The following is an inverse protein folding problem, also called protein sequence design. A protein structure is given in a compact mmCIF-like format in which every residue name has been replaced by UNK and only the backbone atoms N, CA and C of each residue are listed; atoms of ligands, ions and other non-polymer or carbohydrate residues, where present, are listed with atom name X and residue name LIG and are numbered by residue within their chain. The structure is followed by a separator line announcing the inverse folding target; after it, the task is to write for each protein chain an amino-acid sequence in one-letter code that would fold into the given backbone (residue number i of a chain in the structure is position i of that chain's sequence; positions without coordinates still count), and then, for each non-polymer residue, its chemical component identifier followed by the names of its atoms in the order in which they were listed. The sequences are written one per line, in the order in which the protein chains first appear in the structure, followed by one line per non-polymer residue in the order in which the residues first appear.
data_IF_778440027493
#
_entry.id   IF_778440027493
#
_cell.length_a   1.000
_cell.length_b   1.000
_cell.length_c   1.000
_cell.angle_alpha   90.00
_cell.angle_beta   90.00
_cell.angle_gamma   90.00
#
_symmetry.space_group_name_H-M   'P 1'
#
loop_
_entity.id
_entity.type
_entity.pdbx_description
1 polymer ?
#
# COMPACT_ATOMS: atom_id res chain seq x y z
N UNK A 1 15.54 26.45 0.61
CA UNK A 1 14.24 25.86 0.01
C UNK A 1 13.98 24.59 -0.43
N UNK A 2 14.95 23.99 -0.72
CA UNK A 2 14.62 22.22 -0.78
C UNK A 2 14.31 21.84 0.35
N UNK A 3 14.86 22.03 1.32
CA UNK A 3 15.08 21.20 2.57
C UNK A 3 13.56 21.22 3.33
N UNK A 4 13.11 22.70 3.50
CA UNK A 4 11.83 22.78 3.68
C UNK A 4 10.71 21.95 3.24
N UNK A 5 11.08 21.71 1.78
CA UNK A 5 9.76 21.12 1.25
C UNK A 5 10.13 19.38 1.41
N UNK A 6 10.95 19.04 1.48
CA UNK A 6 11.64 17.72 2.13
C UNK A 6 11.09 17.50 2.92
N UNK A 7 11.18 18.33 4.17
CA UNK A 7 10.70 17.91 5.43
C UNK A 7 9.43 17.87 5.20
N UNK A 8 8.23 18.74 4.98
CA UNK A 8 6.85 19.27 4.40
C UNK A 8 6.53 17.86 3.79
N UNK A 9 6.86 16.91 3.17
CA UNK A 9 6.50 15.90 2.03
C UNK A 9 7.11 14.13 3.02
N UNK A 10 8.33 14.23 4.27
CA UNK A 10 8.30 13.47 5.12
C UNK A 10 8.45 13.56 6.52
N UNK A 11 7.34 14.26 7.07
CA UNK A 11 6.69 14.56 8.38
C UNK A 11 6.61 13.12 8.88
N UNK A 12 6.17 12.14 8.48
CA UNK A 12 5.41 10.99 9.26
C UNK A 12 6.87 9.97 9.58
N UNK A 13 8.18 9.93 9.09
CA UNK A 13 8.92 9.10 9.23
C UNK A 13 9.86 9.56 10.38
N UNK A 14 9.48 9.48 11.26
CA UNK A 14 10.11 9.88 12.74
C UNK A 14 10.92 8.63 13.17
N UNK A 15 12.42 8.41 13.63
CA UNK A 15 13.42 7.26 13.57
C UNK A 15 12.26 6.22 14.94
N UNK A 16 13.07 5.32 14.63
CA UNK A 16 12.66 4.29 16.01
C UNK A 16 12.56 4.60 17.19
N UNK A 17 11.43 4.84 17.67
CA UNK A 17 11.33 5.25 19.27
C UNK A 17 11.62 4.18 20.01
N UNK A 18 12.54 3.72 20.93
CA UNK A 18 12.39 2.49 21.90
C UNK A 18 11.22 2.50 22.91
N UNK A 19 10.82 0.90 23.06
CA UNK A 19 9.35 1.30 23.63
C UNK A 19 9.53 1.17 25.27
N UNK A 20 9.04 1.73 25.89
CA UNK A 20 9.68 1.44 27.33
C UNK A 20 9.05 0.40 28.19
N UNK A 21 8.97 -0.70 27.39
CA UNK A 21 8.21 -1.91 27.66
C UNK A 21 9.34 -3.06 27.37
N UNK A 22 9.53 -4.13 28.14
CA UNK A 22 10.24 -5.09 27.44
C UNK A 22 9.82 -6.23 26.28
N UNK A 23 10.55 -5.65 25.09
CA UNK A 23 10.33 -6.31 23.57
C UNK A 23 9.96 -7.73 23.31
N UNK A 24 10.01 -8.79 24.50
CA UNK A 24 9.07 -9.89 24.62
C UNK A 24 7.80 -9.97 24.95
N UNK A 25 7.70 -8.83 26.07
CA UNK A 25 6.24 -8.42 26.76
C UNK A 25 5.26 -7.93 25.37
N UNK A 26 5.94 -6.92 25.04
CA UNK A 26 5.21 -6.34 23.91
C UNK A 26 5.13 -7.10 22.38
N UNK A 27 5.66 -8.32 22.39
CA UNK A 27 5.49 -9.21 21.50
C UNK A 27 4.31 -10.17 21.81
N UNK A 28 4.17 -10.77 23.10
CA UNK A 28 3.32 -11.08 23.55
C UNK A 28 1.63 -10.79 23.68
N UNK A 29 1.70 -9.76 24.05
CA UNK A 29 0.66 -8.71 23.78
C UNK A 29 0.25 -8.58 22.80
N UNK A 30 0.79 -7.83 21.66
CA UNK A 30 0.38 -7.65 20.32
C UNK A 30 -0.16 -9.12 19.81
N UNK A 31 0.73 -10.01 19.87
CA UNK A 31 0.37 -11.43 19.24
C UNK A 31 -1.30 -11.32 19.91
N UNK A 32 -1.17 -11.95 20.97
CA UNK A 32 -2.19 -12.50 22.13
C UNK A 32 -3.87 -11.34 21.35
N UNK A 33 -3.41 -9.91 21.73
CA UNK A 33 -4.41 -8.82 20.91
C UNK A 33 -5.01 -9.12 19.27
N UNK A 34 -3.97 -9.84 18.72
CA UNK A 34 -3.69 -9.94 16.74
C UNK A 34 -5.40 -11.26 17.04
N UNK A 35 -4.68 -12.36 17.50
CA UNK A 35 -5.23 -13.29 17.32
C UNK A 35 -6.74 -13.12 17.89
N UNK A 36 -6.90 -12.67 19.23
CA UNK A 36 -8.09 -12.35 19.19
C UNK A 36 -9.21 -11.32 18.66
N UNK A 37 -8.63 -10.25 17.92
CA UNK A 37 -9.34 -9.49 17.67
C UNK A 37 -9.84 -10.56 15.99
N UNK A 38 -8.71 -11.36 15.33
CA UNK A 38 -9.15 -12.09 14.30
C UNK A 38 -10.42 -12.82 14.33
N UNK A 39 -10.05 -13.87 16.05
CA UNK A 39 -11.15 -14.59 16.46
C UNK A 39 -12.52 -13.65 17.03
N UNK A 40 -12.32 -12.54 17.12
CA UNK A 40 -13.93 -11.79 17.49
C UNK A 40 -14.34 -11.53 16.18
N UNK A 41 -13.62 -11.08 15.19
CA UNK A 41 -14.04 -11.00 13.85
C UNK A 41 -14.90 -12.20 13.15
N UNK A 42 -14.27 -12.84 13.21
CA UNK A 42 -14.89 -14.47 12.53
C UNK A 42 -16.32 -14.71 13.22
N UNK A 43 -16.47 -14.48 14.60
CA UNK A 43 -17.53 -14.84 15.72
C UNK A 43 -18.62 -13.76 15.19
N UNK A 44 -18.28 -12.38 15.87
CA UNK A 44 -18.98 -11.31 15.66
C UNK A 44 -19.13 -10.64 14.41
N UNK A 45 -18.82 -10.89 13.01
CA UNK A 45 -18.77 -10.15 11.55
C UNK A 45 -19.17 -11.69 11.15
N UNK A 46 -19.72 -12.49 11.00
CA UNK A 46 -20.23 -13.94 10.21
C UNK A 46 -20.62 -13.40 8.75
N UNK A 47 -20.69 -12.21 8.11
CA UNK A 47 -21.41 -11.91 7.02
C UNK A 47 -20.82 -10.73 6.39
N UNK A 48 -20.41 -10.19 5.64
CA UNK A 48 -19.98 -8.71 4.57
C UNK A 48 -20.97 -8.28 4.92
N UNK A 49 -21.12 -7.19 5.58
CA UNK A 49 -22.06 -5.97 5.74
C UNK A 49 -21.73 -4.49 4.51
N UNK A 50 -20.27 -4.44 4.27
CA UNK A 50 -19.83 -3.53 3.73
C UNK A 50 -19.36 -3.59 1.90
N UNK A 51 -20.30 -4.90 2.04
CA UNK A 51 -19.67 -5.14 0.34
C UNK A 51 -20.21 -4.57 -0.67
N UNK A 52 -20.95 -3.22 -0.38
CA UNK A 52 -21.83 -2.28 -1.86
C UNK A 52 -20.74 -2.15 -2.74
N UNK A 53 -20.49 -2.43 -3.93
CA UNK A 53 -19.81 -2.44 -4.62
C UNK A 53 -20.42 -1.47 -5.63
N UNK A 54 -20.14 -0.29 -4.70
CA UNK A 54 -20.50 1.47 -6.21
C UNK A 54 -19.33 1.05 -6.74
N UNK A 55 -19.12 0.44 -7.56
CA UNK A 55 -18.22 1.03 -8.31
C UNK A 55 -18.36 2.24 -9.13
N UNK A 56 -17.67 3.21 -8.45
CA UNK A 56 -18.09 4.48 -9.22
C UNK A 56 -17.09 4.59 -10.31
N UNK A 57 -17.31 3.84 -11.27
CA UNK A 57 -16.64 3.90 -12.79
C UNK A 57 -16.85 5.84 -13.28
N UNK A 58 -15.63 6.65 -12.72
CA UNK A 58 -15.74 7.68 -13.06
C UNK A 58 -15.32 7.75 -14.90
N UNK A 59 -14.82 6.96 -15.21
CA UNK A 59 -14.32 6.93 -16.24
C UNK A 59 -14.07 5.31 -16.81
N UNK A 60 -14.30 5.51 -18.37
CA UNK A 60 -14.37 3.95 -19.58
C UNK A 60 -12.73 4.23 -19.90
N UNK A 61 -11.83 3.71 -19.77
CA UNK A 61 -10.46 4.12 -20.22
C UNK A 61 -9.86 2.81 -20.97
N UNK A 62 -9.71 3.22 -22.32
CA UNK A 62 -9.51 2.42 -23.33
C UNK A 62 -8.41 1.47 -22.69
N UNK A 63 -8.46 0.03 -23.64
CA UNK A 63 -7.97 -1.03 -23.22
C UNK A 63 -6.28 -1.00 -23.04
N UNK A 64 -5.80 -0.19 -24.09
CA UNK A 64 -4.31 0.04 -24.35
C UNK A 64 -3.75 0.85 -22.73
N UNK A 65 -4.52 1.99 -22.52
CA UNK A 65 -4.54 2.60 -21.05
C UNK A 65 -4.47 2.09 -20.29
N UNK A 66 -5.10 0.95 -19.90
CA UNK A 66 -4.91 0.37 -18.51
C UNK A 66 -3.87 -0.44 -18.34
N UNK A 67 -3.10 -1.13 -20.18
CA UNK A 67 -1.84 -1.37 -20.30
C UNK A 67 -0.95 -1.20 -19.70
N UNK A 68 -0.88 -0.37 -20.56
CA UNK A 68 0.45 1.03 -20.19
C UNK A 68 0.37 1.56 -18.50
N UNK A 69 -1.32 1.71 -17.48
CA UNK A 69 -1.00 1.69 -16.29
C UNK A 69 -0.53 1.15 -15.36
N UNK A 70 -0.85 0.01 -16.06
CA UNK A 70 -0.68 -1.79 -15.37
C UNK A 70 0.96 -1.92 -15.08
N UNK A 71 1.45 -1.51 -16.69
CA UNK A 71 3.14 -1.68 -16.26
C UNK A 71 4.17 -0.91 -15.64
N UNK A 72 3.06 0.69 -15.57
CA UNK A 72 3.43 1.89 -14.44
C UNK A 72 3.45 0.91 -13.38
N UNK A 73 2.50 0.40 -12.95
CA UNK A 73 2.35 0.02 -11.45
C UNK A 73 3.00 -1.05 -11.68
N UNK A 74 3.97 -1.80 -12.84
CA UNK A 74 4.60 -3.31 -11.71
C UNK A 74 6.15 -2.41 -12.08
N UNK A 75 6.53 -1.49 -13.06
CA UNK A 75 7.71 -0.94 -12.92
C UNK A 75 8.33 -0.04 -11.53
N UNK A 76 7.01 0.74 -11.10
CA UNK A 76 7.02 1.17 -9.78
C UNK A 76 7.24 0.38 -8.54
N UNK A 77 6.22 -0.93 -8.54
CA UNK A 77 6.60 -2.08 -7.82
C UNK A 77 8.06 -2.72 -8.11
N UNK A 78 8.71 -2.73 -8.95
CA UNK A 78 9.84 -3.40 -9.45
C UNK A 78 10.57 -2.57 -8.47
N UNK A 79 10.83 -0.78 -8.83
CA UNK A 79 11.53 -0.06 -8.52
C UNK A 79 11.91 0.02 -6.84
N UNK A 80 10.51 -0.26 -6.33
CA UNK A 80 10.33 0.16 -4.92
C UNK A 80 11.15 -1.50 -4.10
N UNK A 81 10.89 -2.61 -4.71
CA UNK A 81 12.06 -3.87 -4.08
C UNK A 81 12.98 -3.90 -4.20
N UNK A 82 13.45 -2.93 -5.53
CA UNK A 82 15.09 -2.96 -5.57
C UNK A 82 15.41 -2.13 -4.86
N UNK A 83 14.80 -0.52 -4.43
CA UNK A 83 15.45 0.13 -3.48
C UNK A 83 15.06 -0.40 -1.74
N UNK A 84 14.17 -1.35 -1.97
CA UNK A 84 14.02 -2.01 -0.32
C UNK A 84 15.52 -2.75 -0.16
N UNK A 85 15.60 -3.49 -1.07
CA UNK A 85 17.19 -4.01 -1.09
C UNK A 85 18.46 -3.69 -1.10
N UNK A 86 18.65 -2.73 -2.31
CA UNK A 86 19.88 -2.36 -2.79
C UNK A 86 19.68 -0.67 -2.72
N UNK A 87 18.75 0.03 -2.19
CA UNK A 87 18.72 1.33 -1.73
C UNK A 87 19.78 1.58 -0.51
N UNK A 88 19.33 3.00 -0.02
CA UNK A 88 20.37 3.59 1.31
C UNK A 88 19.14 2.60 2.15
N UNK A 89 19.70 1.83 3.23
CA UNK A 89 19.65 1.08 4.30
C UNK A 89 19.25 2.21 5.47
N UNK A 90 18.50 3.56 5.37
CA UNK A 90 18.40 4.49 6.21
C UNK A 90 16.52 4.32 6.28
N UNK A 91 16.09 4.51 7.11
CA UNK A 91 14.63 4.67 6.91
C UNK A 91 14.21 6.12 6.53
N UNK A 92 14.64 7.26 6.55
CA UNK A 92 14.16 8.76 6.08
C UNK A 92 15.15 8.86 4.59
N UNK A 93 15.66 7.98 4.10
CA UNK A 93 16.46 8.46 3.01
C UNK A 93 16.22 7.45 1.92
N UNK A 94 15.18 6.05 2.05
CA UNK A 94 15.26 4.74 1.45
C UNK A 94 14.23 5.46 1.05
N UNK A 95 13.56 5.28 -0.64
CA UNK A 95 12.44 4.96 -1.36
C UNK A 95 10.93 4.24 -0.81
N UNK A 96 11.64 2.95 -0.01
CA UNK A 96 10.16 2.18 -0.17
C UNK A 96 9.73 2.17 0.77
N UNK A 97 10.21 2.91 2.35
CA UNK A 97 9.03 3.46 3.19
C UNK A 97 8.35 4.50 2.99
N UNK A 98 9.30 5.39 2.43
CA UNK A 98 8.93 6.65 1.79
C UNK A 98 7.46 6.35 0.92
N UNK A 99 7.59 5.48 -0.06
CA UNK A 99 6.41 5.32 -1.06
C UNK A 99 4.92 3.98 0.02
N UNK A 100 5.47 3.05 0.62
CA UNK A 100 4.97 2.88 1.17
C UNK A 100 4.00 3.51 2.17
N UNK A 101 4.53 3.95 2.89
CA UNK A 101 3.75 4.56 4.05
C UNK A 101 3.29 6.04 3.89
N UNK A 102 3.75 6.88 2.80
CA UNK A 102 3.21 8.06 2.65
C UNK A 102 2.56 7.87 1.32
N UNK A 103 3.20 7.74 0.24
CA UNK A 103 2.70 7.63 -1.17
C UNK A 103 1.29 6.85 -1.10
N UNK A 104 1.47 5.30 -0.78
CA UNK A 104 0.52 4.17 -1.10
C UNK A 104 -0.56 4.29 -0.03
N UNK A 105 0.33 4.35 1.37
CA UNK A 105 -0.46 3.97 2.21
C UNK A 105 -1.57 5.79 2.54
N UNK A 106 -0.96 6.42 2.22
CA UNK A 106 -2.14 8.29 2.53
C UNK A 106 -2.60 8.48 0.87
N UNK A 107 -1.11 8.62 -0.01
CA UNK A 107 -1.72 9.75 -1.22
C UNK A 107 -3.03 8.79 -1.82
N UNK A 108 -2.87 7.32 -1.77
CA UNK A 108 -3.85 6.38 -3.01
C UNK A 108 -4.87 6.55 -2.24
N UNK A 109 -5.75 6.42 -1.35
CA UNK A 109 -6.78 6.30 -0.47
C UNK A 109 -6.93 8.36 -0.35
N UNK A 110 -6.48 8.92 -0.52
CA UNK A 110 -6.71 10.42 -0.43
C UNK A 110 -6.93 10.72 -2.10
N UNK A 111 -6.76 9.93 -3.03
CA UNK A 111 -6.71 10.36 -4.43
C UNK A 111 -7.68 9.04 -4.82
N UNK A 112 -8.19 8.52 -4.27
CA UNK A 112 -9.23 7.16 -4.44
C UNK A 112 -10.57 8.03 -3.98
N UNK A 113 -10.50 9.26 -3.09
CA UNK A 113 -11.72 9.50 -2.52
C UNK A 113 -12.34 10.71 -3.40
N UNK A 114 -11.02 11.14 -3.89
CA UNK A 114 -11.16 12.10 -5.04
C UNK A 114 -11.26 11.96 -6.38
N UNK A 115 -10.99 10.31 -6.81
CA UNK A 115 -11.47 10.37 -8.47
C UNK A 115 -12.01 8.81 -8.35
N UNK A 116 -11.91 8.08 -7.53
CA UNK A 116 -12.53 7.06 -7.18
C UNK A 116 -11.39 6.04 -7.50
N UNK A 117 -11.17 4.72 -7.58
CA UNK A 117 -10.56 3.85 -7.70
C UNK A 117 -9.48 4.02 -8.58
N UNK A 118 -8.51 4.82 -8.23
CA UNK A 118 -7.30 4.67 -8.54
C UNK A 118 -6.31 3.68 -8.91
N UNK A 119 -6.14 3.00 -7.94
CA UNK A 119 -5.23 1.78 -8.01
C UNK A 119 -5.36 1.16 -8.58
N UNK A 120 -6.65 0.62 -8.88
CA UNK A 120 -6.92 0.04 -10.01
C UNK A 120 -6.20 -0.44 -10.94
N UNK A 121 -6.19 1.08 -11.66
CA UNK A 121 -5.52 0.93 -13.05
C UNK A 121 -3.56 0.66 -12.55
N UNK A 122 -3.11 1.21 -11.30
CA UNK A 122 -1.57 0.84 -11.29
C UNK A 122 -1.59 0.09 -10.67
N UNK A 123 -2.53 -1.21 -10.32
CA UNK A 123 -2.14 -2.47 -9.74
C UNK A 123 -1.69 -3.53 -10.35
N UNK A 124 -0.28 -3.78 -9.09
CA UNK A 124 0.57 -4.70 -10.10
C UNK A 124 0.39 -6.27 -10.20
N UNK A 125 -0.48 -6.82 -9.11
CA UNK A 125 -1.43 -7.99 -9.22
C UNK A 125 -2.37 -8.26 -10.21
N UNK A 126 -2.95 -7.09 -10.22
CA UNK A 126 -4.14 -7.21 -11.57
C UNK A 126 -3.39 -7.33 -13.19
N UNK A 127 -2.20 -6.08 -13.21
CA UNK A 127 -1.49 -6.54 -14.24
C UNK A 127 -0.95 -7.66 -14.87
N UNK A 128 0.29 -7.84 -13.50
CA UNK A 128 0.63 -9.75 -13.57
C UNK A 128 -0.41 -10.85 -14.17
N UNK A 129 -1.61 -10.66 -13.03
CA UNK A 129 -2.93 -12.15 -13.54
C UNK A 129 -3.14 -11.89 -15.00
N UNK A 130 -3.14 -10.30 -15.13
CA UNK A 130 -3.68 -10.29 -16.73
C UNK A 130 -2.68 -10.87 -17.65
N UNK A 131 -1.65 -10.35 -17.82
CA UNK A 131 -0.54 -10.79 -18.48
C UNK A 131 -0.55 -12.89 -18.25
N UNK A 132 -0.61 -13.24 -16.93
CA UNK A 132 -0.33 -14.79 -17.20
C UNK A 132 -1.70 -15.41 -17.73
N UNK A 133 -2.56 -14.65 -17.68
CA UNK A 133 -4.19 -15.09 -18.31
C UNK A 133 -3.90 -15.13 -19.88
N UNK A 134 -3.12 -14.22 -20.51
CA UNK A 134 -3.21 -14.35 -21.82
C UNK A 134 -1.85 -15.20 -22.36
N UNK A 135 -0.85 -15.62 -21.58
CA UNK A 135 -0.24 -16.88 -21.55
C UNK A 135 -0.52 -17.86 -21.72
N UNK A 136 -1.33 -18.17 -21.06
CA UNK A 136 -1.88 -19.48 -20.50
C UNK A 136 -3.21 -19.90 -21.89
N UNK A 137 -3.28 -19.14 -22.70
CA UNK A 137 -4.35 -19.08 -24.03
C UNK A 137 -4.10 -19.28 -24.90
#
# INVERSE_FOLDING_TARGET
MTDLLSGLIAHGIVGREDLPVPKIVFLYAATVVLVVSFVALAFLWPRPRLEAPEDRVLFRVPRVVGVLCGLVGVAIFAIVVWAGFAGVQTTQANLAPIFIYVLFWVGIPVLSVLFGDVFRAFNPWRAIGRAAGWTAK
#
